data_IF_015516298581
#
_entry.id   IF_015516298581
#
_cell.length_a   1.000
_cell.length_b   1.000
_cell.length_c   1.000
_cell.angle_alpha   90.00
_cell.angle_beta   90.00
_cell.angle_gamma   90.00
#
_symmetry.space_group_name_H-M   'P 1'
#
loop_
_entity.id
_entity.type
_entity.pdbx_description
1 polymer ?
#
# COMPACT_ATOMS: atom_id res chain seq x y z
N UNK A 1 -3.92 21.69 -10.88
CA UNK A 1 -2.35 21.95 -10.36
C UNK A 1 -2.13 22.51 -9.11
N UNK A 2 -1.92 21.67 -8.11
CA UNK A 2 -0.93 22.05 -7.00
C UNK A 2 -0.32 22.72 -7.22
N UNK A 3 0.16 23.86 -5.86
CA UNK A 3 1.62 25.10 -5.95
C UNK A 3 2.44 24.59 -5.50
N UNK A 4 3.75 24.00 -6.11
CA UNK A 4 4.92 23.38 -5.70
C UNK A 4 5.28 23.68 -4.43
N UNK A 5 5.04 25.12 -3.72
CA UNK A 5 5.72 25.98 -2.97
C UNK A 5 5.12 25.89 -1.93
N UNK A 6 3.89 25.30 -1.89
CA UNK A 6 3.12 25.46 -0.63
C UNK A 6 3.26 24.30 0.05
N UNK A 7 4.63 25.18 1.24
CA UNK A 7 4.55 23.98 2.93
C UNK A 7 3.02 22.82 3.54
N UNK A 8 3.82 21.88 3.50
CA UNK A 8 2.44 21.08 3.97
C UNK A 8 1.92 21.61 5.07
N UNK A 9 2.84 21.58 6.04
CA UNK A 9 2.20 22.21 7.40
C UNK A 9 3.42 21.80 8.13
N UNK A 10 3.06 22.64 9.94
CA UNK A 10 4.80 22.39 10.69
C UNK A 10 4.85 21.10 11.46
N UNK A 11 3.78 20.00 11.19
CA UNK A 11 3.75 18.73 11.38
C UNK A 11 5.18 18.06 11.53
N UNK A 12 5.41 17.28 12.06
CA UNK A 12 6.66 16.08 11.96
C UNK A 12 6.39 15.39 10.38
N UNK A 13 4.88 15.39 10.12
CA UNK A 13 5.03 14.72 8.69
C UNK A 13 4.86 15.55 7.74
N UNK A 14 4.46 17.37 8.00
CA UNK A 14 5.03 18.31 6.88
C UNK A 14 6.32 18.08 6.85
N UNK A 15 7.64 17.77 7.91
CA UNK A 15 8.56 18.34 7.48
C UNK A 15 9.60 17.03 7.35
N UNK A 16 8.97 15.78 7.40
CA UNK A 16 9.30 14.64 6.63
C UNK A 16 9.39 14.86 5.36
N UNK A 17 8.09 15.06 4.85
CA UNK A 17 7.58 14.98 3.08
C UNK A 17 8.48 16.36 2.89
N UNK A 18 9.09 17.46 2.90
CA UNK A 18 9.58 18.75 2.69
C UNK A 18 11.17 17.87 2.98
N UNK A 19 11.78 17.27 3.38
CA UNK A 19 13.21 16.81 3.46
C UNK A 19 13.65 15.51 2.61
N UNK A 20 11.45 14.83 1.82
CA UNK A 20 12.11 13.71 1.12
C UNK A 20 11.75 14.49 -0.40
N UNK A 21 10.75 15.40 -0.11
CA UNK A 21 11.24 16.54 -1.47
C UNK A 21 12.52 16.94 -1.97
N UNK A 22 13.31 17.77 -1.24
CA UNK A 22 14.50 18.04 -1.36
C UNK A 22 15.54 17.15 -1.59
N UNK A 23 15.53 15.47 -0.88
CA UNK A 23 16.28 15.20 -0.98
C UNK A 23 16.10 14.54 -2.76
N UNK A 24 14.80 14.02 -3.00
CA UNK A 24 14.73 13.57 -4.30
C UNK A 24 14.19 13.87 -5.75
N UNK A 25 14.28 15.78 -5.20
CA UNK A 25 13.24 16.38 -6.15
C UNK A 25 12.22 16.48 -6.72
N UNK A 26 11.90 16.35 -7.84
CA UNK A 26 10.41 16.29 -8.24
C UNK A 26 9.99 15.27 -7.99
N UNK A 27 8.62 14.92 -7.82
CA UNK A 27 7.84 13.55 -6.91
C UNK A 27 6.95 13.61 -8.11
N UNK A 28 6.99 12.63 -8.65
CA UNK A 28 5.60 12.33 -9.55
C UNK A 28 5.06 10.78 -8.98
N UNK A 29 3.48 10.57 -9.61
CA UNK A 29 2.81 9.49 -9.01
C UNK A 29 3.34 8.55 -10.02
N UNK A 30 3.76 7.46 -9.66
CA UNK A 30 4.18 6.16 -10.30
C UNK A 30 3.49 4.93 -11.09
N UNK A 31 1.97 5.00 -10.00
CA UNK A 31 1.08 4.28 -10.43
C UNK A 31 0.20 5.05 -9.49
N UNK A 32 -1.11 4.20 -9.62
CA UNK A 32 -2.55 4.52 -8.79
C UNK A 32 -2.41 2.79 -8.11
N UNK A 33 -3.51 2.45 -7.20
CA UNK A 33 -3.94 1.52 -7.05
C UNK A 33 -5.00 1.58 -5.87
N UNK A 34 -5.95 1.21 -6.14
CA UNK A 34 -7.38 1.21 -5.30
C UNK A 34 -7.63 -0.25 -5.10
N UNK A 35 -8.48 -0.67 -3.95
CA UNK A 35 -9.04 -1.79 -3.10
C UNK A 35 -10.53 -1.66 -2.40
N UNK A 36 -11.03 -2.61 -2.73
CA UNK A 36 -11.70 -2.71 -1.30
C UNK A 36 -11.39 -3.00 0.19
N UNK A 37 -11.73 -2.85 1.29
CA UNK A 37 -11.36 -2.70 2.34
C UNK A 37 -12.12 -2.93 3.72
N UNK A 38 -12.52 -4.26 4.13
CA UNK A 38 -12.95 -4.16 5.61
C UNK A 38 -12.06 -4.10 6.51
N UNK A 39 -12.33 -3.22 7.66
CA UNK A 39 -11.77 -3.05 8.63
C UNK A 39 -12.49 -2.87 10.01
N UNK A 40 -11.46 -4.18 10.86
CA UNK A 40 -12.12 -4.67 12.71
C UNK A 40 -11.19 -4.13 13.56
N UNK A 41 -11.46 -3.28 14.72
CA UNK A 41 -10.35 -3.17 15.54
C UNK A 41 -11.37 -2.92 16.98
N UNK A 42 -10.12 -4.02 18.00
CA UNK A 42 -10.53 -4.28 19.38
C UNK A 42 -9.87 -2.47 19.82
N UNK A 43 -11.00 -2.06 20.61
CA UNK A 43 -10.44 -1.17 21.72
C UNK A 43 -9.92 -1.62 22.59
N UNK A 44 -10.19 -3.32 23.32
CA UNK A 44 -9.44 -3.30 24.55
C UNK A 44 -8.09 -3.76 23.84
N UNK A 45 -7.64 -4.53 23.11
CA UNK A 45 -6.54 -5.27 22.65
C UNK A 45 -5.57 -4.20 21.80
N UNK A 46 -6.35 -3.51 21.39
CA UNK A 46 -5.47 -2.36 20.20
C UNK A 46 -5.04 -3.46 18.90
N UNK A 47 -5.99 -4.77 18.78
CA UNK A 47 -5.94 -5.44 17.88
C UNK A 47 -6.76 -4.59 16.71
N UNK A 48 -5.89 -4.28 15.42
CA UNK A 48 -7.00 -4.09 14.05
C UNK A 48 -6.58 -5.45 13.22
N UNK A 49 -7.97 -5.61 12.31
CA UNK A 49 -7.70 -6.52 11.60
C UNK A 49 -8.07 -5.96 10.12
N UNK A 50 -7.42 -6.05 8.94
CA UNK A 50 -8.12 -5.58 7.50
C UNK A 50 -8.21 -6.61 6.61
N UNK A 51 -9.05 -7.13 5.71
CA UNK A 51 -9.40 -7.68 4.26
C UNK A 51 -9.83 -6.66 3.47
N UNK A 52 -8.57 -6.80 2.83
CA UNK A 52 -8.26 -6.22 0.97
C UNK A 52 -8.71 -6.93 -0.01
N UNK A 53 -9.93 -7.02 -0.74
CA UNK A 53 -9.86 -7.46 -1.93
C UNK A 53 -10.11 -6.23 -3.32
N UNK A 54 -10.37 -6.88 -4.69
CA UNK A 54 -10.39 -6.10 -5.97
C UNK A 54 -9.43 -5.20 -5.81
N UNK A 55 -8.01 -5.44 -5.70
CA UNK A 55 -6.83 -4.64 -5.63
C UNK A 55 -6.67 -4.36 -7.19
N UNK A 56 -6.53 -3.68 -7.58
CA UNK A 56 -6.30 -2.35 -8.64
C UNK A 56 -5.04 -1.77 -8.97
N UNK A 57 -4.82 -1.58 -10.43
CA UNK A 57 -3.30 -1.17 -10.23
C UNK A 57 -3.20 -0.50 -11.93
N UNK A 58 -2.89 0.84 -11.90
CA UNK A 58 -2.90 1.33 -13.40
C UNK A 58 -1.72 2.41 -13.12
N UNK A 59 -1.10 2.28 -14.40
CA UNK A 59 -0.19 3.68 -14.64
C UNK A 59 -0.41 4.65 -15.54
N UNK A 60 -1.70 4.89 -15.93
CA UNK A 60 -2.25 5.89 -16.40
C UNK A 60 -3.79 6.38 -15.78
N UNK A 61 -4.14 7.45 -15.69
CA UNK A 61 -5.27 8.55 -15.51
C UNK A 61 -4.70 8.07 -13.97
N UNK A 62 -3.51 8.27 -13.10
CA UNK A 62 -3.09 8.08 -11.49
C UNK A 62 -3.70 9.33 -10.96
N UNK A 63 -4.78 10.23 -11.05
CA UNK A 63 -5.58 11.18 -10.45
C UNK A 63 -6.12 10.18 -9.37
N UNK A 64 -6.21 10.60 -7.92
CA UNK A 64 -7.06 10.03 -6.70
C UNK A 64 -8.81 9.83 -6.98
N UNK A 65 -9.08 11.01 -7.66
CA UNK A 65 -10.10 11.50 -8.15
C UNK A 65 -11.02 10.35 -9.49
N UNK A 66 -10.34 9.82 -9.75
CA UNK A 66 -10.50 8.86 -10.91
C UNK A 66 -11.10 7.79 -10.69
N UNK A 67 -11.95 7.02 -11.23
CA UNK A 67 -12.65 5.66 -11.03
C UNK A 67 -11.54 4.57 -10.85
N UNK A 68 -12.09 3.33 -9.83
CA UNK A 68 -11.15 2.51 -9.57
C UNK A 68 -11.65 1.16 -11.01
N UNK A 69 -10.53 1.59 -11.70
CA UNK A 69 -10.20 0.83 -13.01
C UNK A 69 -8.44 0.18 -12.36
N UNK A 70 -8.46 -0.60 -13.70
CA UNK A 70 -7.07 -0.94 -13.63
C UNK A 70 -6.86 -2.93 -13.84
N UNK A 71 -5.76 -3.53 -13.85
CA UNK A 71 -5.42 -4.40 -13.80
C UNK A 71 -5.57 -5.05 -12.50
N UNK A 72 -6.03 -6.16 -12.16
CA UNK A 72 -6.32 -6.83 -11.24
C UNK A 72 -5.10 -7.33 -10.24
N UNK A 73 -4.56 -7.08 -9.07
CA UNK A 73 -3.23 -7.56 -8.18
C UNK A 73 -3.37 -9.37 -7.78
N UNK A 74 -4.44 -9.36 -7.69
CA UNK A 74 -5.12 -10.49 -6.73
C UNK A 74 -6.09 -11.41 -7.60
N UNK A 75 -6.23 -12.78 -7.74
CA UNK A 75 -7.61 -13.28 -8.32
C UNK A 75 -8.58 -13.01 -7.81
N UNK A 76 -9.22 -13.46 -8.75
CA UNK A 76 -10.80 -13.31 -7.94
C UNK A 76 -11.36 -14.53 -6.52
N UNK A 77 -11.74 -13.90 -5.68
CA UNK A 77 -11.96 -14.68 -4.68
C UNK A 77 -10.47 -14.51 -3.48
N UNK A 78 -9.42 -14.13 -3.92
CA UNK A 78 -8.40 -14.13 -3.15
C UNK A 78 -8.79 -12.73 -2.07
N UNK A 79 -7.93 -12.72 -1.10
CA UNK A 79 -8.18 -11.58 -0.33
C UNK A 79 -6.56 -11.59 0.61
N UNK A 80 -6.25 -10.33 0.86
CA UNK A 80 -5.26 -9.72 1.15
C UNK A 80 -5.52 -9.50 3.25
N UNK A 81 -5.07 -10.21 3.92
CA UNK A 81 -5.24 -10.16 5.33
C UNK A 81 -4.32 -9.53 5.66
N UNK A 82 -4.24 -8.18 7.06
CA UNK A 82 -3.58 -7.69 7.35
C UNK A 82 -3.95 -7.53 8.89
N UNK A 83 -2.85 -8.01 9.77
CA UNK A 83 -3.25 -8.02 11.16
C UNK A 83 -2.04 -7.29 12.10
N UNK A 84 -2.43 -6.16 12.95
CA UNK A 84 -1.72 -5.07 13.43
C UNK A 84 -2.24 -5.67 15.28
N UNK A 85 -1.04 -6.18 15.84
CA UNK A 85 -1.15 -6.06 17.06
C UNK A 85 0.28 -5.40 18.02
N UNK A 86 -0.73 -4.49 18.84
CA UNK A 86 0.86 -3.62 19.55
C UNK A 86 1.64 -4.41 20.27
N UNK A 87 1.15 -5.84 20.47
CA UNK A 87 2.14 -7.00 21.48
C UNK A 87 1.38 -8.07 21.24
N UNK A 88 2.28 -9.51 21.86
CA UNK A 88 1.67 -10.84 21.52
C UNK A 88 0.33 -10.98 21.07
N UNK A 89 0.30 -11.64 19.52
CA UNK A 89 -1.36 -12.18 19.13
C UNK A 89 -2.35 -12.04 20.38
N UNK A 90 -3.74 -12.51 19.86
CA UNK A 90 -4.30 -13.04 20.82
C UNK A 90 -4.22 -14.81 20.50
N UNK A 91 -4.43 -15.29 21.49
CA UNK A 91 -4.16 -16.85 20.99
C UNK A 91 -5.38 -17.47 20.32
N UNK A 92 -6.57 -16.82 20.85
CA UNK A 92 -7.88 -17.31 20.12
C UNK A 92 -7.89 -16.98 18.24
N UNK A 93 -6.93 -15.83 18.21
CA UNK A 93 -6.60 -15.57 16.78
C UNK A 93 -5.72 -16.36 16.31
N UNK A 94 -4.64 -17.05 16.79
CA UNK A 94 -3.42 -17.73 16.82
C UNK A 94 -4.22 -19.13 16.03
N UNK A 95 -4.95 -19.80 17.06
CA UNK A 95 -5.73 -20.63 16.72
C UNK A 95 -6.18 -20.60 15.76
N UNK A 96 -7.52 -19.48 15.00
CA UNK A 96 -8.14 -19.30 14.10
C UNK A 96 -7.33 -19.39 12.77
N UNK A 97 -6.13 -18.74 13.10
CA UNK A 97 -5.32 -18.60 11.66
C UNK A 97 -4.63 -19.88 11.57
N UNK A 98 -4.14 -20.95 12.62
CA UNK A 98 -4.00 -22.41 12.45
C UNK A 98 -4.25 -22.90 12.09
N UNK A 99 -5.36 -23.48 12.49
CA UNK A 99 -6.83 -23.95 11.92
C UNK A 99 -7.37 -23.97 10.62
N UNK A 100 -7.43 -22.47 10.09
CA UNK A 100 -7.35 -22.54 8.96
C UNK A 100 -6.15 -22.18 8.03
N UNK A 101 -5.14 -23.23 8.69
CA UNK A 101 -3.81 -23.06 7.79
C UNK A 101 -3.54 -21.85 6.93
N UNK A 102 -3.62 -20.46 7.62
CA UNK A 102 -3.34 -19.00 6.91
C UNK A 102 -1.92 -18.77 7.80
N UNK A 103 -1.06 -18.82 6.75
CA UNK A 103 0.49 -18.29 7.18
C UNK A 103 0.53 -16.91 7.13
N UNK A 104 1.42 -16.00 7.19
CA UNK A 104 1.78 -14.68 7.31
C UNK A 104 3.09 -15.01 5.91
N UNK A 105 2.94 -13.81 5.30
CA UNK A 105 3.67 -13.69 4.11
C UNK A 105 4.12 -12.52 3.94
N UNK A 106 5.22 -11.44 3.62
CA UNK A 106 5.38 -10.75 2.80
C UNK A 106 4.63 -10.06 1.81
N UNK A 107 4.02 -9.24 1.77
CA UNK A 107 3.05 -8.82 0.60
C UNK A 107 2.77 -7.56 0.78
N UNK A 108 3.86 -6.39 -0.28
CA UNK A 108 3.22 -5.12 -0.68
C UNK A 108 2.69 -4.75 -1.76
N UNK A 109 1.62 -4.09 -2.06
CA UNK A 109 0.63 -3.97 -3.02
C UNK A 109 1.10 -3.00 -3.70
N UNK A 110 1.62 -2.07 -3.45
CA UNK A 110 2.64 -1.35 -4.18
C UNK A 110 3.75 -1.69 -5.06
N UNK A 111 4.23 -2.45 -4.23
CA UNK A 111 6.13 -3.10 -4.22
C UNK A 111 5.43 -4.49 -5.54
N UNK A 112 4.52 -5.11 -5.25
CA UNK A 112 4.22 -6.35 -6.41
C UNK A 112 3.68 -5.99 -7.28
N UNK A 113 2.64 -4.79 -7.48
CA UNK A 113 2.39 -3.90 -8.92
C UNK A 113 3.45 -3.29 -9.20
N UNK A 114 4.20 -2.65 -8.70
CA UNK A 114 5.46 -2.03 -8.96
C UNK A 114 6.29 -3.05 -9.80
N UNK A 115 6.59 -4.15 -9.24
CA UNK A 115 7.47 -5.34 -9.84
C UNK A 115 7.05 -5.77 -11.15
N UNK A 116 5.60 -5.87 -11.13
CA UNK A 116 5.06 -6.38 -12.23
C UNK A 116 4.96 -5.82 -13.12
N UNK A 117 4.90 -3.91 -13.41
CA UNK A 117 5.17 -3.12 -13.98
C UNK A 117 6.51 -3.11 -14.74
N UNK A 118 7.22 -3.41 -14.29
CA UNK A 118 9.17 -3.83 -14.00
C UNK A 118 9.26 -4.23 -15.01
N UNK A 119 8.36 -5.79 -14.67
CA UNK A 119 8.67 -6.89 -15.59
C UNK A 119 8.24 -6.96 -17.17
N UNK A 120 7.30 -6.13 -17.15
CA UNK A 120 6.32 -6.16 -18.33
C UNK A 120 6.88 -4.78 -18.96
N UNK A 121 7.89 -4.30 -18.87
CA UNK A 121 8.35 -2.87 -19.42
C UNK A 121 7.30 -1.85 -19.50
N UNK A 122 6.54 -1.74 -18.74
CA UNK A 122 5.03 -1.03 -18.74
C UNK A 122 5.35 0.71 -18.07
N UNK A 123 7.03 -0.16 -17.16
CA UNK A 123 7.81 1.41 -16.73
C UNK A 123 8.95 1.13 -16.56
N UNK A 124 9.69 2.07 -16.40
CA UNK A 124 11.42 2.54 -16.35
C UNK A 124 11.87 2.88 -14.53
N UNK A 125 12.70 1.90 -14.31
CA UNK A 125 13.35 2.42 -13.27
C UNK A 125 13.90 3.63 -13.66
N UNK A 126 14.09 4.86 -12.96
CA UNK A 126 14.62 6.09 -13.55
C UNK A 126 15.62 6.08 -12.18
N UNK A 127 16.65 5.23 -12.47
CA UNK A 127 17.95 6.00 -11.98
C UNK A 127 18.13 5.83 -10.71
N UNK A 128 18.17 3.96 -10.40
CA UNK A 128 19.13 4.05 -8.81
C UNK A 128 19.99 2.89 -9.76
N UNK A 129 21.31 3.56 -10.12
CA UNK A 129 22.63 3.11 -9.80
C UNK A 129 23.22 2.62 -8.55
N UNK A 130 22.88 1.34 -8.48
CA UNK A 130 23.86 0.70 -7.33
C UNK A 130 25.52 1.20 -8.31
N UNK A 131 26.03 1.56 -7.14
CA UNK A 131 27.80 1.74 -7.41
C UNK A 131 28.20 1.14 -5.89
#
# INVERSE_FOLDING_TARGET
MADPEKRLDDSQIGRELDYFKQFYGELFPALYLSYDRRSWRSKEQGLRITLDCNIRYRTTDVALTAPPSGETLLQDGQYLAEIKSPGAMPLWLVRVLTDAKIRPTSYSKYGTAYLRLLKEHKIQCRGFSYV
#
